data_IF_771994641839
#
_entry.id   IF_771994641839
#
_cell.length_a   1.000
_cell.length_b   1.000
_cell.length_c   1.000
_cell.angle_alpha   90.00
_cell.angle_beta   90.00
_cell.angle_gamma   90.00
#
_symmetry.space_group_name_H-M   'P 1'
#
loop_
_entity.id
_entity.type
_entity.pdbx_description
1 polymer ?
#
# COMPACT_ATOMS: atom_id res chain seq x y z
N UNK A 1 5.79 17.06 -5.04
CA UNK A 1 5.60 16.38 -3.44
C UNK A 1 4.41 15.31 -3.41
N UNK A 2 3.20 15.22 -4.58
CA UNK A 2 1.75 14.37 -4.25
C UNK A 2 2.38 12.90 -4.36
N UNK A 3 3.13 12.46 -5.04
CA UNK A 3 3.32 10.88 -5.24
C UNK A 3 3.75 10.10 -3.81
N UNK A 4 4.56 10.93 -2.93
CA UNK A 4 5.13 10.50 -1.74
C UNK A 4 3.90 10.04 -1.34
N UNK A 5 2.74 11.20 -0.64
CA UNK A 5 1.61 11.32 -0.10
C UNK A 5 0.67 9.72 -0.61
N UNK A 6 0.60 9.51 -1.41
CA UNK A 6 -0.04 8.97 -2.46
C UNK A 6 0.64 7.03 -2.30
N UNK A 7 2.00 7.37 -2.19
CA UNK A 7 2.23 5.92 -1.77
C UNK A 7 2.30 5.71 0.20
N UNK A 8 2.35 6.75 0.54
CA UNK A 8 1.49 6.42 1.63
C UNK A 8 0.48 5.92 2.02
N UNK A 9 -0.43 7.09 1.85
CA UNK A 9 -1.81 6.99 1.41
C UNK A 9 -2.42 5.53 0.87
N UNK A 10 -2.15 4.68 -0.19
CA UNK A 10 -2.35 3.41 -0.89
C UNK A 10 -1.31 2.78 -0.17
N UNK A 11 -0.34 2.34 0.50
CA UNK A 11 0.32 1.52 1.31
C UNK A 11 -0.29 1.23 2.23
N UNK A 12 -0.84 2.16 3.09
CA UNK A 12 -1.74 1.71 4.45
C UNK A 12 -3.06 1.37 3.78
N UNK A 13 -3.67 2.07 3.29
CA UNK A 13 -5.32 1.35 2.88
C UNK A 13 -4.84 -0.33 2.21
N UNK A 14 -4.07 -0.40 1.33
CA UNK A 14 -3.16 -1.88 0.97
C UNK A 14 -3.13 -2.60 2.08
N UNK A 15 -2.17 -2.07 3.13
CA UNK A 15 -1.39 -2.95 4.27
C UNK A 15 -2.57 -3.32 5.41
N UNK A 16 -3.47 -2.55 5.10
CA UNK A 16 -4.72 -2.46 6.44
C UNK A 16 -5.91 -3.04 6.26
N UNK A 17 -6.09 -3.47 4.72
CA UNK A 17 -7.36 -3.80 4.18
C UNK A 17 -7.39 -5.75 4.68
N UNK A 18 -6.31 -6.50 5.77
CA UNK A 18 -6.69 -7.77 5.87
C UNK A 18 -6.87 -7.20 7.44
N UNK A 19 -6.35 -6.79 7.90
CA UNK A 19 -7.35 -6.03 9.27
C UNK A 19 -8.31 -5.95 9.13
N UNK A 20 -8.72 -5.00 8.42
CA UNK A 20 -10.06 -4.34 8.00
C UNK A 20 -11.44 -5.67 7.94
N UNK A 21 -10.99 -6.08 6.46
CA UNK A 21 -11.52 -7.32 6.41
C UNK A 21 -11.94 -8.49 7.11
N UNK A 22 -10.91 -8.72 7.82
CA UNK A 22 -10.87 -9.73 9.16
C UNK A 22 -12.08 -9.20 10.72
N UNK A 23 -12.19 -7.88 10.40
CA UNK A 23 -12.82 -6.82 11.63
C UNK A 23 -13.89 -7.24 11.25
N UNK A 24 -14.29 -6.96 9.80
CA UNK A 24 -15.98 -6.97 9.42
C UNK A 24 -16.05 -5.35 8.88
N UNK A 25 -15.33 -4.40 8.73
CA UNK A 25 -14.99 -3.13 8.23
C UNK A 25 -15.28 -2.97 7.09
N UNK A 26 -16.87 -2.67 6.31
CA UNK A 26 -17.27 -2.58 5.39
C UNK A 26 -17.03 -0.75 4.86
N UNK A 27 -16.64 -0.11 5.50
CA UNK A 27 -16.13 1.34 5.47
C UNK A 27 -14.28 1.81 4.99
N UNK A 28 -13.84 0.91 4.29
CA UNK A 28 -12.42 0.52 4.10
C UNK A 28 -12.62 1.02 2.50
N UNK A 29 -11.08 1.89 1.84
CA UNK A 29 -10.91 2.09 1.06
C UNK A 29 -11.16 0.63 -0.41
N UNK A 30 -10.60 -0.22 -0.32
CA UNK A 30 -10.85 -0.86 -0.92
C UNK A 30 -12.61 -1.99 -1.37
N UNK A 31 -13.17 -1.57 -0.33
CA UNK A 31 -14.54 -1.86 -0.22
C UNK A 31 -15.40 -1.13 -0.65
N UNK A 32 -15.22 -0.07 -0.28
CA UNK A 32 -15.66 1.54 -1.08
C UNK A 32 -15.24 1.49 -2.73
N UNK A 33 -13.99 1.28 -3.25
CA UNK A 33 -13.53 1.21 -4.61
C UNK A 33 -14.33 -0.11 -5.36
N UNK A 34 -14.69 -0.91 -4.87
CA UNK A 34 -14.70 -2.22 -5.05
C UNK A 34 -16.67 -2.14 -5.32
N UNK A 35 -17.24 -2.03 -4.62
CA UNK A 35 -18.64 -1.06 -4.52
C UNK A 35 -19.17 0.03 -5.76
N UNK A 36 -18.12 1.10 -5.57
CA UNK A 36 -18.05 2.28 -6.57
C UNK A 36 -17.87 1.96 -8.35
N UNK A 37 -16.83 0.80 -8.20
CA UNK A 37 -16.35 0.77 -9.68
C UNK A 37 -17.20 -0.81 -10.23
N UNK A 38 -18.12 -1.48 -9.49
CA UNK A 38 -19.19 -2.44 -9.89
C UNK A 38 -17.73 -3.49 -9.79
N UNK A 39 -16.56 -3.75 -9.15
CA UNK A 39 -15.85 -4.99 -9.06
C UNK A 39 -15.57 -5.34 -7.76
N UNK A 40 -15.07 -6.77 -7.69
CA UNK A 40 -14.57 -7.54 -7.01
C UNK A 40 -13.33 -6.86 -5.72
N UNK A 41 -13.60 -7.60 -4.74
CA UNK A 41 -12.89 -6.99 -3.48
C UNK A 41 -11.42 -7.13 -4.27
N UNK A 42 -11.12 -8.45 -4.47
CA UNK A 42 -10.22 -8.80 -4.79
C UNK A 42 -9.33 -7.88 -6.32
N UNK A 43 -10.31 -7.62 -7.01
CA UNK A 43 -9.55 -6.64 -8.14
C UNK A 43 -9.54 -5.42 -8.04
N UNK A 44 -10.32 -4.58 -6.51
CA UNK A 44 -9.77 -3.42 -6.37
C UNK A 44 -8.50 -3.75 -5.69
N UNK A 45 -8.04 -4.72 -4.68
CA UNK A 45 -7.01 -5.01 -3.93
C UNK A 45 -5.89 -4.84 -4.84
N UNK A 46 -5.95 -5.72 -5.95
CA UNK A 46 -4.94 -5.57 -7.32
C UNK A 46 -4.99 -4.42 -7.79
N UNK A 47 -5.69 -3.92 -8.18
CA UNK A 47 -5.62 -2.20 -8.66
C UNK A 47 -4.78 -1.25 -7.77
N UNK A 48 -5.49 -1.47 -6.10
CA UNK A 48 -4.45 -0.48 -5.48
C UNK A 48 -2.51 -0.73 -4.97
N UNK A 49 -2.85 -2.40 -5.15
CA UNK A 49 -1.14 -3.03 -5.27
C UNK A 49 -0.38 -2.12 -6.48
N UNK A 50 -1.27 -2.35 -7.19
CA UNK A 50 -0.45 -2.10 -8.75
C UNK A 50 -0.27 -0.34 -8.76
N UNK A 51 -1.49 0.68 -8.09
CA UNK A 51 -0.83 1.99 -7.93
C UNK A 51 -0.08 2.30 -6.91
N UNK A 52 0.18 1.38 -5.71
CA UNK A 52 1.42 1.48 -4.75
C UNK A 52 2.58 1.62 -5.74
N UNK A 53 2.87 0.28 -6.93
CA UNK A 53 3.71 0.04 -6.91
C UNK A 53 4.27 1.00 -8.50
N UNK A 54 3.51 1.31 -8.73
CA UNK A 54 3.67 2.65 -9.70
C UNK A 54 4.37 3.89 -8.74
N UNK A 55 3.50 4.20 -8.10
CA UNK A 55 3.90 5.26 -7.06
C UNK A 55 5.48 5.17 -7.22
N UNK A 56 5.66 4.12 -6.67
CA UNK A 56 7.38 3.88 -6.19
C UNK A 56 8.38 3.66 -7.34
N UNK A 57 7.61 3.21 -8.40
CA UNK A 57 8.69 3.40 -9.82
C UNK A 57 8.82 4.72 -10.19
N UNK A 58 7.69 5.67 -10.10
CA UNK A 58 7.58 6.83 -10.21
C UNK A 58 8.33 8.20 -9.05
N UNK A 59 8.25 7.49 -7.67
CA UNK A 59 9.45 8.01 -6.89
C UNK A 59 10.92 7.87 -7.15
N UNK A 60 10.73 6.49 -7.68
CA UNK A 60 12.45 6.31 -7.69
C UNK A 60 13.09 6.77 -9.28
N UNK A 61 12.22 7.03 -10.30
CA UNK A 61 12.60 7.50 -11.52
C UNK A 61 13.07 9.08 -11.15
N UNK A 62 11.73 9.53 -10.18
CA UNK A 62 11.87 11.38 -9.86
C UNK A 62 13.34 11.47 -9.29
N UNK A 63 13.19 10.82 -8.28
CA UNK A 63 15.20 10.61 -7.47
C UNK A 63 15.93 10.24 -7.60
N UNK A 64 15.86 9.44 -9.09
CA UNK A 64 17.57 8.61 -9.54
C UNK A 64 18.97 9.54 -9.84
N UNK A 65 18.72 10.88 -9.93
CA UNK A 65 19.60 12.00 -10.39
C UNK A 65 20.06 12.00 -9.22
N UNK A 66 19.44 11.70 -8.17
CA UNK A 66 20.45 12.15 -6.64
C UNK A 66 20.87 10.50 -5.72
N UNK A 67 21.58 10.24 -5.50
CA UNK A 67 21.61 8.94 -4.97
C UNK A 67 21.33 8.88 -3.46
N UNK A 68 21.31 10.06 -2.55
CA UNK A 68 21.09 10.26 -1.44
C UNK A 68 19.92 10.34 -1.20
N UNK A 69 18.82 10.81 -2.00
CA UNK A 69 17.74 11.34 -2.29
C UNK A 69 16.71 9.86 -2.52
N UNK A 70 17.56 9.31 -4.20
CA UNK A 70 16.81 7.55 -4.12
C UNK A 70 17.20 6.54 -2.48
N UNK A 71 18.36 6.69 -1.56
CA UNK A 71 18.44 6.10 -0.63
C UNK A 71 18.06 6.09 0.38
N UNK A 72 17.38 7.75 0.64
CA UNK A 72 16.29 7.70 1.37
C UNK A 72 14.86 7.58 1.38
N UNK A 73 14.84 7.58 0.06
CA UNK A 73 13.31 7.41 -0.39
C UNK A 73 13.10 5.81 -0.01
N UNK A 74 14.41 5.38 -0.48
CA UNK A 74 14.11 3.53 -0.63
C UNK A 74 14.22 2.77 0.63
N UNK A 75 15.16 3.54 1.78
CA UNK A 75 14.88 3.19 3.28
C UNK A 75 13.54 3.36 3.80
N UNK A 76 12.73 4.49 3.57
CA UNK A 76 11.58 5.04 3.94
C UNK A 76 10.58 3.66 3.65
N UNK A 77 10.52 3.64 1.91
CA UNK A 77 9.71 2.54 1.77
C UNK A 77 9.68 1.32 2.25
N UNK A 78 11.37 0.83 1.96
CA UNK A 78 11.04 -0.30 3.30
C UNK A 78 10.84 -0.55 4.46
N UNK A 79 11.37 0.40 5.25
CA UNK A 79 10.71 0.07 6.49
C UNK A 79 9.31 0.56 6.59
N UNK A 80 8.75 1.54 6.05
CA UNK A 80 7.01 1.76 6.34
C UNK A 80 6.25 0.33 5.80
N UNK A 81 6.89 -0.22 4.95
CA UNK A 81 6.32 -1.99 4.67
C UNK A 81 6.54 -2.58 5.56
N UNK A 82 7.78 -3.07 6.28
CA UNK A 82 8.27 -3.57 7.32
C UNK A 82 7.77 -3.22 8.55
N UNK A 83 7.51 -1.96 9.27
CA UNK A 83 6.15 -1.61 10.40
C UNK A 83 5.08 -2.33 9.93
N UNK A 84 4.40 -2.48 9.33
CA UNK A 84 3.28 -3.12 8.99
C UNK A 84 2.94 -4.61 9.07
N UNK A 85 4.46 -5.70 8.28
CA UNK A 85 4.51 -6.51 8.30
C UNK A 85 5.04 -7.13 9.64
N UNK A 86 5.76 -6.04 10.29
CA UNK A 86 6.45 -6.85 11.59
C UNK A 86 5.18 -6.53 12.83
N UNK A 87 3.93 -6.12 12.76
CA UNK A 87 3.36 -5.44 13.45
C UNK A 87 1.95 -6.27 13.80
N UNK A 88 2.17 -7.40 14.55
CA UNK A 88 1.23 -7.88 15.29
C UNK A 88 -0.03 -8.28 14.85
N UNK A 89 -0.80 -6.67 14.84
CA UNK A 89 -1.69 -6.07 14.89
C UNK A 89 -2.83 -6.22 13.35
N UNK A 90 -1.69 -6.38 12.68
CA UNK A 90 -2.25 -6.49 10.69
C UNK A 90 -2.32 -8.06 10.31
N UNK A 91 -1.60 -9.31 11.09
CA UNK A 91 -2.12 -10.42 10.89
C UNK A 91 -1.81 -10.71 9.69
N UNK A 92 -0.52 -10.91 9.10
CA UNK A 92 0.06 -10.61 8.01
C UNK A 92 0.67 -12.21 7.43
N UNK A 93 0.42 -12.50 8.95
CA UNK A 93 1.64 -13.81 9.08
C UNK A 93 0.41 -14.99 9.09
N UNK A 94 -1.08 -14.87 8.88
CA UNK A 94 -2.39 -15.63 8.35
C UNK A 94 -2.74 -15.92 7.24
N UNK A 95 -1.56 -14.98 6.12
CA UNK A 95 -1.28 -15.42 4.58
C UNK A 95 -0.86 -16.54 4.59
N UNK A 96 -1.31 -17.52 4.43
CA UNK A 96 -0.35 -19.00 3.69
C UNK A 96 0.31 -18.52 2.55
N UNK A 97 1.61 -17.98 2.27
CA UNK A 97 1.91 -18.03 1.09
C UNK A 97 2.54 -19.21 0.58
#
# INVERSE_FOLDING_TARGET
MPDFMHYINHTSDFLSFLKEELAGETLNFVSTSASTNGITKAEALRKLANKVARCYEHGSSLLGSSPDAWNAYRAFCVCYVGFYVLSVQYKLDQLDL
#
